data_IF_546806193707
#
_entry.id   IF_546806193707
#
_cell.length_a   1.000
_cell.length_b   1.000
_cell.length_c   1.000
_cell.angle_alpha   90.00
_cell.angle_beta   90.00
_cell.angle_gamma   90.00
#
_symmetry.space_group_name_H-M   'P 1'
#
loop_
_entity.id
_entity.type
_entity.pdbx_description
1 polymer ?
#
# COMPACT_ATOMS: atom_id res chain seq x y z
N UNK A 1 5.77 -1.90 19.30
CA UNK A 1 4.77 -0.70 19.85
C UNK A 1 3.50 -1.13 18.85
N UNK A 2 2.47 -1.07 18.36
CA UNK A 2 1.28 -1.25 17.23
C UNK A 2 1.77 -0.55 16.50
N UNK A 3 1.89 -0.86 15.03
CA UNK A 3 2.03 0.05 13.98
C UNK A 3 0.98 1.40 13.93
N UNK A 4 1.46 2.89 13.66
CA UNK A 4 0.95 3.86 14.25
C UNK A 4 0.37 4.91 12.98
N UNK A 5 0.37 3.60 11.94
CA UNK A 5 -0.55 3.86 10.36
C UNK A 5 -0.52 2.73 9.72
N UNK A 6 -1.09 2.43 8.64
CA UNK A 6 -0.77 1.92 7.71
C UNK A 6 -1.29 2.84 6.43
N UNK A 7 -0.89 1.78 5.08
CA UNK A 7 -0.94 2.21 3.51
C UNK A 7 -0.95 1.34 3.30
N UNK A 8 -2.68 1.38 2.53
CA UNK A 8 -2.83 0.03 1.25
C UNK A 8 -2.39 0.47 -0.27
N UNK A 9 -1.46 -0.35 -0.81
CA UNK A 9 -1.53 -0.57 -2.23
C UNK A 9 -2.08 -1.62 -2.97
N UNK A 10 -2.62 -0.56 -4.24
CA UNK A 10 -3.10 -2.54 -5.10
C UNK A 10 -2.56 -2.32 -6.30
N UNK A 11 -1.89 -3.14 -7.00
CA UNK A 11 -1.71 -3.14 -8.30
C UNK A 11 -2.21 -4.08 -8.69
N UNK A 12 -2.65 -3.87 -10.23
CA UNK A 12 -3.06 -4.83 -11.05
C UNK A 12 -2.06 -5.01 -12.27
N UNK A 13 -1.63 -6.15 -13.18
CA UNK A 13 -1.02 -6.69 -14.21
C UNK A 13 -1.68 -7.09 -15.38
N UNK A 14 -1.66 -7.16 -16.43
CA UNK A 14 -2.00 -7.70 -17.85
C UNK A 14 -1.79 -9.38 -17.39
N UNK A 15 -1.96 -9.88 -16.68
CA UNK A 15 -1.48 -11.67 -16.37
C UNK A 15 -0.54 -12.26 -15.04
N UNK A 16 -0.56 -13.47 -15.05
CA UNK A 16 -0.01 -14.26 -14.31
C UNK A 16 1.80 -13.85 -14.23
N UNK A 17 2.38 -13.97 -15.20
CA UNK A 17 3.51 -13.85 -15.44
C UNK A 17 3.53 -12.36 -15.55
N UNK A 18 3.16 -11.66 -15.69
CA UNK A 18 3.47 -10.00 -15.38
C UNK A 18 3.43 -9.64 -13.91
N UNK A 19 2.66 -10.20 -13.31
CA UNK A 19 2.72 -10.26 -11.79
C UNK A 19 3.74 -10.78 -11.05
N UNK A 20 4.35 -11.87 -11.51
CA UNK A 20 5.68 -12.92 -11.11
C UNK A 20 6.53 -11.72 -10.99
N UNK A 21 6.93 -11.60 -12.35
CA UNK A 21 7.76 -10.06 -12.60
C UNK A 21 7.67 -9.25 -11.95
N UNK A 22 6.70 -8.22 -11.48
CA UNK A 22 6.20 -7.29 -10.93
C UNK A 22 6.64 -7.52 -9.08
N UNK A 23 6.23 -9.08 -8.67
CA UNK A 23 6.61 -9.52 -7.82
C UNK A 23 7.97 -9.41 -7.50
N UNK A 24 9.16 -9.75 -8.32
CA UNK A 24 10.49 -10.02 -7.93
C UNK A 24 11.12 -8.62 -8.44
N UNK A 25 10.32 -7.78 -9.15
CA UNK A 25 11.02 -6.27 -9.67
C UNK A 25 11.03 -5.51 -8.00
N UNK A 26 9.71 -5.65 -7.11
CA UNK A 26 9.01 -5.20 -5.85
C UNK A 26 10.29 -5.37 -5.13
N UNK A 27 10.77 -6.83 -4.90
CA UNK A 27 11.34 -7.73 -3.63
C UNK A 27 12.93 -6.90 -4.19
N UNK A 28 13.19 -7.03 -5.45
CA UNK A 28 14.91 -7.04 -5.59
C UNK A 28 15.29 -5.41 -5.65
N UNK A 29 14.61 -4.31 -6.05
CA UNK A 29 14.75 -3.69 -6.59
C UNK A 29 13.67 -2.45 -6.22
N UNK A 30 12.59 -2.69 -5.81
CA UNK A 30 11.73 -1.43 -5.54
C UNK A 30 11.60 -0.93 -3.83
N UNK A 31 10.90 -1.83 -3.32
CA UNK A 31 10.90 -1.94 -1.93
C UNK A 31 11.77 -1.98 -1.24
N UNK A 32 13.01 -2.15 -1.34
CA UNK A 32 14.20 -2.40 -0.34
C UNK A 32 14.80 -0.92 -0.47
N UNK A 33 14.86 -0.07 -1.67
CA UNK A 33 15.33 1.55 -1.90
C UNK A 33 13.51 2.00 -1.45
N UNK A 34 12.98 1.93 -1.12
CA UNK A 34 11.35 2.69 -0.87
C UNK A 34 11.44 2.56 0.77
N UNK A 35 11.94 1.47 1.35
CA UNK A 35 12.23 1.40 2.93
C UNK A 35 13.12 1.72 3.63
N UNK A 36 14.47 2.12 2.63
CA UNK A 36 15.22 2.55 3.28
C UNK A 36 15.43 4.28 3.52
N UNK A 37 15.10 4.24 4.81
CA UNK A 37 14.80 6.07 5.33
C UNK A 37 13.44 6.47 4.94
N UNK A 38 12.53 5.03 4.89
CA UNK A 38 10.76 5.65 4.96
C UNK A 38 10.20 5.37 6.13
N UNK A 39 9.19 6.45 6.67
CA UNK A 39 8.07 5.97 8.01
C UNK A 39 7.71 4.83 7.64
N UNK A 40 7.94 3.56 6.85
CA UNK A 40 7.81 2.39 7.15
C UNK A 40 8.49 1.29 7.88
N UNK A 41 8.23 0.89 8.57
CA UNK A 41 8.53 -0.68 9.18
C UNK A 41 8.86 -1.65 8.24
N UNK A 42 7.72 -2.29 8.13
CA UNK A 42 8.05 -3.42 7.13
C UNK A 42 6.98 -2.72 5.61
N UNK A 43 6.69 -4.03 5.21
CA UNK A 43 5.82 -3.90 3.80
C UNK A 43 5.46 -5.58 3.24
N UNK A 44 4.11 -5.95 3.66
CA UNK A 44 4.06 -7.15 3.42
C UNK A 44 2.93 -6.84 2.24
N UNK A 45 3.31 -8.34 1.23
CA UNK A 45 2.76 -8.55 -0.50
C UNK A 45 1.86 -9.73 -0.34
N UNK A 46 0.77 -9.66 -0.56
CA UNK A 46 -0.61 -10.25 -0.52
C UNK A 46 -0.83 -10.94 -1.97
N UNK A 47 -0.95 -12.31 -2.51
CA UNK A 47 -1.51 -12.10 -3.80
C UNK A 47 -3.34 -12.66 -2.94
N UNK A 48 -4.19 -12.48 -3.86
CA UNK A 48 -5.53 -12.82 -3.43
C UNK A 48 -6.10 -14.20 -3.73
N UNK A 49 -6.49 -14.87 -2.79
CA UNK A 49 -6.76 -16.39 -2.72
C UNK A 49 -7.88 -16.78 -3.37
N UNK A 50 -8.19 -17.24 -4.30
CA UNK A 50 -9.08 -18.09 -5.02
C UNK A 50 -10.13 -18.63 -4.16
N UNK A 51 -11.80 -18.28 -4.60
CA UNK A 51 -12.94 -18.64 -3.71
C UNK A 51 -12.44 -20.32 -3.91
N UNK A 52 -12.83 -21.17 -2.94
CA UNK A 52 -13.00 -22.46 -2.86
C UNK A 52 -13.88 -23.29 -4.53
N UNK A 53 -13.83 -24.38 -5.16
CA UNK A 53 -14.50 -24.57 -6.16
C UNK A 53 -15.79 -24.76 -5.42
N UNK A 54 -16.41 -25.28 -4.42
CA UNK A 54 -17.14 -25.43 -4.17
C UNK A 54 -17.96 -24.69 -3.58
N UNK A 55 -17.60 -23.26 -3.81
CA UNK A 55 -18.72 -21.90 -3.57
C UNK A 55 -20.13 -22.08 -4.19
N UNK A 56 -20.89 -21.36 -3.71
CA UNK A 56 -22.32 -21.33 -3.83
C UNK A 56 -22.36 -20.75 -5.59
N UNK A 57 -23.21 -21.33 -5.98
CA UNK A 57 -22.82 -20.67 -7.71
C UNK A 57 -23.37 -19.15 -7.96
N UNK A 58 -23.86 -18.36 -6.95
CA UNK A 58 -24.65 -16.90 -6.94
C UNK A 58 -23.15 -16.04 -6.37
N UNK A 59 -22.27 -16.70 -5.72
CA UNK A 59 -20.76 -16.03 -5.13
C UNK A 59 -20.09 -15.57 -6.72
N UNK A 60 -20.05 -14.05 -6.66
CA UNK A 60 -18.92 -14.04 -7.38
C UNK A 60 -17.47 -14.57 -7.36
N UNK A 61 -16.37 -14.72 -8.40
CA UNK A 61 -15.32 -14.75 -7.87
C UNK A 61 -14.67 -13.73 -7.48
N UNK A 62 -13.37 -13.87 -7.32
CA UNK A 62 -12.45 -12.21 -6.96
C UNK A 62 -12.17 -11.75 -7.94
N UNK A 63 -12.74 -10.83 -8.46
CA UNK A 63 -11.44 -9.54 -9.22
C UNK A 63 -10.09 -9.78 -9.38
N UNK A 64 -9.13 -10.38 -10.51
CA UNK A 64 -8.10 -10.20 -10.15
C UNK A 64 -7.13 -10.98 -9.45
N UNK A 65 -7.93 -12.44 -9.19
CA UNK A 65 -7.08 -13.02 -8.50
C UNK A 65 -5.56 -13.99 -9.01
N UNK A 66 -5.72 -13.49 -10.04
CA UNK A 66 -3.92 -13.80 -11.35
C UNK A 66 -3.42 -13.08 -11.52
N UNK A 67 -3.68 -11.42 -10.84
CA UNK A 67 -3.64 -10.24 -11.91
C UNK A 67 -2.94 -9.64 -10.65
N UNK A 68 -3.60 -9.61 -9.71
CA UNK A 68 -3.62 -8.48 -8.41
C UNK A 68 -2.63 -8.77 -7.60
N UNK A 69 -1.71 -7.95 -6.84
CA UNK A 69 -1.16 -7.99 -5.87
C UNK A 69 -1.60 -6.31 -4.67
N UNK A 70 -1.61 -7.03 -3.59
CA UNK A 70 -1.71 -6.32 -2.32
C UNK A 70 -0.54 -6.25 -1.46
N UNK A 71 -0.01 -4.38 -1.40
CA UNK A 71 0.97 -4.12 -0.31
C UNK A 71 0.50 -4.02 0.58
N UNK A 72 1.01 -4.09 2.07
CA UNK A 72 0.32 -3.74 2.96
C UNK A 72 1.64 -2.87 4.24
N UNK A 73 1.57 -1.96 4.21
CA UNK A 73 2.84 -0.27 4.36
C UNK A 73 2.59 -0.30 5.82
N UNK A 74 3.12 -0.70 6.72
CA UNK A 74 3.15 -0.74 8.07
C UNK A 74 3.93 0.54 8.55
N UNK A 75 3.17 1.97 9.37
CA UNK A 75 4.08 2.95 9.53
C UNK A 75 4.39 3.48 11.06
N UNK A 76 5.38 4.10 11.26
CA UNK A 76 5.83 4.49 12.68
C UNK A 76 5.16 5.76 12.90
N UNK A 77 4.88 6.37 11.74
CA UNK A 77 4.62 7.63 11.89
C UNK A 77 2.92 7.72 11.34
N UNK A 78 2.34 8.75 11.63
CA UNK A 78 0.71 8.83 11.59
C UNK A 78 0.95 9.15 9.41
N UNK A 79 0.28 8.23 9.19
CA UNK A 79 0.12 8.60 7.70
C UNK A 79 -0.70 9.79 6.68
N UNK A 80 -0.92 10.66 8.19
CA UNK A 80 -1.68 12.11 7.10
C UNK A 80 -0.41 12.85 6.99
N UNK A 81 0.92 12.33 7.67
CA UNK A 81 1.97 12.73 7.76
C UNK A 81 3.18 12.70 6.48
N UNK A 82 2.78 11.14 6.26
CA UNK A 82 3.77 10.62 6.05
C UNK A 82 3.04 11.22 4.28
N UNK A 83 2.16 11.30 4.16
CA UNK A 83 1.20 11.67 2.82
C UNK A 83 1.42 13.37 2.13
N UNK A 84 0.75 14.18 3.27
CA UNK A 84 1.18 15.98 3.27
C UNK A 84 2.12 16.47 2.43
N UNK A 85 3.38 16.23 2.85
CA UNK A 85 4.68 16.56 2.58
C UNK A 85 5.29 18.35 3.67
N UNK A 86 4.33 18.21 4.81
CA UNK A 86 4.55 19.35 5.53
C UNK A 86 6.05 19.31 5.73
N UNK A 87 6.81 20.72 5.41
CA UNK A 87 8.39 20.71 5.94
C UNK A 87 8.07 20.88 7.33
N UNK A 88 9.03 20.49 8.28
CA UNK A 88 9.13 21.61 9.15
C UNK A 88 10.21 22.52 8.51
N UNK A 89 9.87 23.48 9.58
CA UNK A 89 10.16 24.81 8.83
C UNK A 89 11.95 25.67 8.65
N UNK A 90 12.45 24.17 9.10
CA UNK A 90 14.40 24.46 8.88
C UNK A 90 14.69 23.10 8.23
N UNK A 91 14.11 21.78 7.47
CA UNK A 91 14.90 20.58 7.62
C UNK A 91 14.25 20.51 6.07
N UNK A 92 15.24 19.73 5.41
CA UNK A 92 15.45 19.30 4.08
C UNK A 92 14.06 18.50 4.01
N UNK A 93 13.11 18.06 3.14
CA UNK A 93 11.64 17.60 2.96
C UNK A 93 12.83 16.28 2.60
N UNK A 94 11.95 14.95 3.98
CA UNK A 94 12.68 13.38 3.75
C UNK A 94 11.61 12.52 3.92
N UNK A 95 10.47 13.10 4.26
CA UNK A 95 9.48 12.16 4.59
C UNK A 95 8.04 12.36 3.91
N UNK A 96 7.98 13.22 3.14
CA UNK A 96 6.80 13.92 2.90
C UNK A 96 6.01 12.70 1.22
N UNK A 97 7.06 12.51 0.73
CA UNK A 97 6.79 12.01 -0.89
C UNK A 97 6.53 10.90 -1.25
N UNK A 98 6.67 9.57 0.03
CA UNK A 98 7.30 8.38 -0.07
C UNK A 98 6.02 7.71 -0.59
N UNK A 99 4.43 7.85 -0.71
CA UNK A 99 4.05 7.49 -1.70
C UNK A 99 3.08 8.09 -2.72
N UNK A 100 3.23 9.11 -2.68
CA UNK A 100 3.05 9.67 -4.18
C UNK A 100 3.65 9.27 -5.25
N UNK A 101 4.29 8.66 -5.56
CA UNK A 101 5.21 8.42 -6.74
C UNK A 101 5.30 7.02 -7.45
N UNK A 102 4.05 5.96 -6.59
CA UNK A 102 4.47 4.54 -6.27
C UNK A 102 3.86 4.69 -7.79
N UNK A 103 2.49 5.06 -7.96
CA UNK A 103 2.05 5.09 -9.72
C UNK A 103 2.57 5.36 -10.47
N UNK A 104 3.66 6.40 -10.74
CA UNK A 104 4.65 6.48 -11.70
C UNK A 104 5.73 6.05 -11.75
N UNK A 105 6.06 5.33 -10.52
CA UNK A 105 7.31 3.96 -10.74
C UNK A 105 6.85 3.14 -11.38
N UNK A 106 5.73 2.51 -10.37
CA UNK A 106 5.18 1.48 -11.38
C UNK A 106 4.88 0.87 -12.37
N UNK A 107 4.88 2.25 -13.37
CA UNK A 107 3.97 2.44 -14.46
C UNK A 107 5.32 3.22 -15.44
N UNK A 108 6.33 3.82 -15.00
CA UNK A 108 7.84 3.53 -15.31
C UNK A 108 8.33 2.20 -15.56
N UNK A 109 7.82 1.33 -14.79
CA UNK A 109 8.84 -0.08 -14.93
C UNK A 109 7.90 -0.79 -15.55
N UNK A 110 6.63 -0.15 -16.06
CA UNK A 110 5.70 -1.55 -17.06
C UNK A 110 5.63 -2.55 -16.97
N UNK A 111 5.44 -2.78 -15.48
CA UNK A 111 4.82 -3.64 -14.96
C UNK A 111 3.88 -4.09 -14.83
N UNK A 112 2.91 -3.12 -14.56
CA UNK A 112 1.54 -2.89 -14.30
C UNK A 112 0.97 -1.64 -13.74
N UNK A 113 -0.24 -1.28 -13.22
CA UNK A 113 -0.76 -0.07 -13.07
C UNK A 113 -1.32 -0.48 -11.64
N UNK A 114 -1.17 0.91 -10.90
CA UNK A 114 -1.47 0.90 -9.33
C UNK A 114 -3.00 1.10 -9.56
N UNK A 115 -4.09 0.38 -8.74
CA UNK A 115 -5.23 0.61 -8.92
C UNK A 115 -5.73 1.73 -7.86
N UNK A 116 -4.87 1.67 -6.95
CA UNK A 116 -5.59 2.41 -5.43
C UNK A 116 -4.02 2.57 -4.16
N UNK A 117 -3.92 3.65 -3.93
CA UNK A 117 -2.58 4.06 -2.81
C UNK A 117 -4.14 4.66 -1.83
N UNK A 118 -4.27 3.85 -0.89
CA UNK A 118 -5.14 4.61 0.56
C UNK A 118 -4.45 4.64 1.69
N UNK A 119 -4.28 6.12 2.70
CA UNK A 119 -4.01 5.80 3.94
C UNK A 119 -5.27 5.34 4.68
N UNK A 120 -4.93 4.17 5.57
CA UNK A 120 -5.76 4.00 6.53
C UNK A 120 -5.24 4.72 7.90
N UNK A 121 -6.08 5.51 8.76
CA UNK A 121 -5.14 5.95 9.91
C UNK A 121 -6.50 5.14 11.01
N UNK A 122 -5.84 4.36 11.87
CA UNK A 122 -5.82 3.39 12.74
C UNK A 122 -7.10 4.07 14.08
N UNK A 123 -8.30 3.94 13.91
CA UNK A 123 -8.99 4.16 15.16
C UNK A 123 -8.57 3.07 16.18
N UNK A 124 -8.32 3.94 17.46
CA UNK A 124 -8.49 3.95 18.81
C UNK A 124 -9.88 3.15 19.45
N UNK A 125 -9.51 2.27 19.86
CA UNK A 125 -10.97 1.57 20.25
C UNK A 125 -11.38 1.93 21.67
N UNK A 126 -11.92 2.36 21.91
CA UNK A 126 -12.84 2.73 23.47
C UNK A 126 -12.48 4.16 23.49
N UNK A 127 -12.28 4.90 22.34
CA UNK A 127 -12.19 6.70 22.93
C UNK A 127 -12.53 7.32 21.36
N UNK A 128 -13.07 8.45 21.86
CA UNK A 128 -14.19 9.02 21.13
C UNK A 128 -13.36 10.17 20.16
N UNK A 129 -11.65 9.67 19.78
CA UNK A 129 -10.37 10.77 19.64
C UNK A 129 -10.86 11.52 18.52
N UNK A 130 -11.62 10.75 17.46
CA UNK A 130 -11.82 11.74 16.46
C UNK A 130 -13.66 12.03 15.97
N UNK A 131 -14.34 11.44 16.75
CA UNK A 131 -16.16 12.02 16.92
C UNK A 131 -15.89 13.83 16.49
N UNK A 132 -14.59 14.36 16.86
CA UNK A 132 -15.29 16.04 17.08
C UNK A 132 -14.90 16.28 15.72
N UNK A 133 -13.87 15.50 14.58
CA UNK A 133 -13.49 15.52 13.55
C UNK A 133 -14.50 15.37 11.88
N UNK A 134 -15.56 14.24 12.76
CA UNK A 134 -17.07 13.88 11.66
C UNK A 134 -17.97 15.19 11.52
N UNK A 135 -18.19 16.46 11.42
CA UNK A 135 -18.81 17.01 11.82
C UNK A 135 -19.18 17.99 10.27
#
# INVERSE_FOLDING_TARGET
MPPSGLVLEVIDTDGPEARAALLEWLRSRHLPRLLAGSPSALVTVFRPTPLPGDRMPYVKQVEGVDTRLTLLWFLEADPRRAWMGVPPVRAKPRTGEHFTDLAAEVAAAGLGRVELVAPFIPTIPGTDRYLAELR
#
